data_IF_802754357204
#
_entry.id   IF_802754357204
#
_cell.length_a   1.000
_cell.length_b   1.000
_cell.length_c   1.000
_cell.angle_alpha   90.00
_cell.angle_beta   90.00
_cell.angle_gamma   90.00
#
_symmetry.space_group_name_H-M   'P 1'
#
loop_
_entity.id
_entity.type
_entity.pdbx_description
1 polymer ?
#
# COMPACT_ATOMS: atom_id res chain seq x y z
N UNK A 1 3.82 -0.08 -13.68
CA UNK A 1 3.88 1.26 -13.74
C UNK A 1 4.50 1.83 -13.97
N UNK A 2 4.57 3.09 -15.35
CA UNK A 2 5.88 3.72 -15.89
C UNK A 2 6.46 3.72 -14.73
N UNK A 3 7.75 4.23 -15.15
CA UNK A 3 9.03 4.27 -14.07
C UNK A 3 9.01 5.63 -13.36
N UNK A 4 8.47 6.92 -13.64
CA UNK A 4 8.18 8.28 -12.74
C UNK A 4 7.18 7.73 -11.80
N UNK A 5 6.22 7.17 -12.03
CA UNK A 5 5.22 7.15 -11.36
C UNK A 5 5.17 6.16 -10.27
N UNK A 6 6.26 5.09 -10.33
CA UNK A 6 6.98 3.91 -9.57
C UNK A 6 7.68 4.80 -8.09
N UNK A 7 8.70 5.68 -8.43
CA UNK A 7 9.51 5.92 -7.82
C UNK A 7 9.06 7.00 -6.98
N UNK A 8 7.52 7.73 -7.07
CA UNK A 8 6.67 8.62 -6.26
C UNK A 8 5.86 7.52 -5.81
N UNK A 9 5.83 6.58 -6.20
CA UNK A 9 4.54 5.53 -5.19
C UNK A 9 5.57 4.81 -3.99
N UNK A 10 7.18 4.89 -4.23
CA UNK A 10 7.51 4.25 -3.39
C UNK A 10 7.97 4.67 -2.34
N UNK A 11 8.32 6.39 -2.38
CA UNK A 11 8.39 7.48 -1.59
C UNK A 11 6.94 7.49 -0.67
N UNK A 12 5.70 7.25 -1.17
CA UNK A 12 4.45 7.52 -0.83
C UNK A 12 5.08 6.14 0.37
N UNK A 13 4.76 5.28 0.42
CA UNK A 13 5.17 3.75 1.06
C UNK A 13 5.71 4.25 1.80
N UNK A 14 6.75 4.83 1.91
CA UNK A 14 7.58 4.89 3.41
C UNK A 14 7.20 5.74 3.92
N UNK A 15 6.69 6.66 3.32
CA UNK A 15 6.50 7.96 4.39
C UNK A 15 4.95 7.43 5.17
N UNK A 16 4.11 6.62 4.35
CA UNK A 16 2.55 6.15 5.34
C UNK A 16 3.20 5.06 5.75
N UNK A 17 3.87 4.54 5.83
CA UNK A 17 4.41 2.74 6.54
C UNK A 17 5.18 3.32 7.72
N UNK A 18 6.06 5.00 8.23
CA UNK A 18 6.65 5.31 8.87
C UNK A 18 5.47 6.46 9.86
N UNK A 19 4.76 7.10 9.08
CA UNK A 19 3.73 7.78 9.64
C UNK A 19 2.64 6.85 10.18
N UNK A 20 1.92 5.69 9.83
CA UNK A 20 0.84 5.17 10.31
C UNK A 20 0.80 4.22 10.89
N UNK A 21 2.21 3.28 10.92
CA UNK A 21 1.84 1.94 11.18
C UNK A 21 3.24 1.71 12.13
N UNK A 22 4.69 2.44 11.85
CA UNK A 22 6.14 2.98 12.76
C UNK A 22 6.85 1.69 12.24
N UNK A 23 7.01 1.46 11.23
CA UNK A 23 7.79 0.19 10.68
C UNK A 23 7.53 0.27 9.09
N UNK A 24 9.00 -0.07 8.85
CA UNK A 24 8.97 -0.12 7.37
C UNK A 24 8.29 -1.48 6.90
N UNK A 25 7.63 -1.79 5.74
CA UNK A 25 6.59 -2.96 4.76
C UNK A 25 7.64 -2.66 3.92
N UNK A 26 8.72 -3.74 3.27
CA UNK A 26 9.15 -4.44 2.29
C UNK A 26 7.74 -5.10 1.50
N UNK A 27 7.33 -4.19 0.93
CA UNK A 27 6.50 -5.26 -0.06
C UNK A 27 7.39 -5.03 -1.49
N UNK A 28 7.90 -6.06 -2.10
CA UNK A 28 9.12 -6.26 -3.12
C UNK A 28 8.35 -6.26 -4.22
N UNK A 29 7.36 -5.62 -4.80
CA UNK A 29 6.13 -5.22 -6.22
C UNK A 29 4.97 -4.44 -5.49
N UNK A 30 4.93 -3.17 -6.51
CA UNK A 30 3.62 -2.21 -6.47
C UNK A 30 2.30 -3.52 -6.68
N UNK A 31 2.39 -4.50 -7.20
CA UNK A 31 1.33 -5.40 -6.84
C UNK A 31 0.96 -6.09 -5.74
N UNK A 32 2.09 -6.51 -5.07
CA UNK A 32 1.39 -7.11 -3.93
C UNK A 32 1.01 -5.99 -2.68
N UNK A 33 1.30 -5.16 -2.69
CA UNK A 33 0.54 -3.92 -2.21
C UNK A 33 -0.53 -3.59 -2.85
N UNK A 34 -1.05 -3.57 -3.94
CA UNK A 34 -2.24 -3.12 -4.42
C UNK A 34 -3.17 -4.49 -3.78
N UNK A 35 -2.70 -5.59 -4.00
CA UNK A 35 -3.69 -6.61 -3.68
C UNK A 35 -3.74 -6.48 -2.27
N UNK A 36 -2.84 -6.28 -0.86
CA UNK A 36 -3.25 -6.30 0.69
C UNK A 36 -4.09 -4.83 0.91
N UNK A 37 -3.99 -3.91 -0.15
CA UNK A 37 -5.00 -2.58 -0.14
C UNK A 37 -6.24 -2.95 -0.69
N UNK A 38 -6.00 -3.62 -1.66
CA UNK A 38 -7.80 -4.40 -2.02
C UNK A 38 -8.57 -4.82 -1.22
N UNK A 39 -8.02 -5.89 -0.36
CA UNK A 39 -8.15 -6.94 0.44
C UNK A 39 -8.55 -6.25 1.65
N UNK A 40 -8.29 -5.46 2.22
CA UNK A 40 -8.51 -4.56 3.55
C UNK A 40 -9.33 -3.64 2.87
N UNK A 41 -9.89 -2.96 2.08
CA UNK A 41 -10.84 -2.31 1.71
C UNK A 41 -12.20 -2.81 1.50
N UNK A 42 -11.90 -4.65 0.78
CA UNK A 42 -12.77 -5.48 0.80
C UNK A 42 -13.59 -6.02 2.08
N UNK A 43 -12.73 -5.88 2.77
CA UNK A 43 -12.82 -6.68 4.00
C UNK A 43 -13.68 -5.95 5.10
N UNK A 44 -13.73 -4.14 4.96
CA UNK A 44 -14.34 -3.16 5.81
C UNK A 44 -15.71 -3.11 4.84
N UNK A 45 -15.57 -3.33 3.90
CA UNK A 45 -16.66 -2.96 2.69
C UNK A 45 -17.51 -4.17 2.91
N UNK A 46 -17.08 -5.36 3.22
CA UNK A 46 -18.62 -6.26 3.70
C UNK A 46 -18.77 -6.55 4.90
N UNK A 47 -18.30 -5.71 5.51
CA UNK A 47 -18.14 -6.00 7.38
C UNK A 47 -19.80 -4.50 8.02
N UNK A 48 -20.24 -3.86 6.94
CA UNK A 48 -20.63 -3.32 6.72
C UNK A 48 -22.21 -3.57 6.09
N UNK A 49 -22.97 -4.34 7.07
CA UNK A 49 -24.32 -4.82 7.48
C UNK A 49 -24.63 -4.86 8.49
#
# INVERSE_FOLDING_TARGET
MPEDLRATHEYNDEVLERVCIGRRFHNDTDTERLEKLFALYSGMTAGGK
#
